data_IF_029717353920
#
_entry.id   IF_029717353920
#
_cell.length_a   1.000
_cell.length_b   1.000
_cell.length_c   1.000
_cell.angle_alpha   90.00
_cell.angle_beta   90.00
_cell.angle_gamma   90.00
#
_symmetry.space_group_name_H-M   'P 1'
#
loop_
_entity.id
_entity.type
_entity.pdbx_description
1 polymer ?
#
# COMPACT_ATOMS: atom_id res chain seq x y z
N UNK A 1 16.39 -2.25 -15.65
CA UNK A 1 16.38 -4.12 -15.81
C UNK A 1 15.46 -4.55 -14.80
N UNK A 2 15.96 -3.90 -13.41
CA UNK A 2 14.97 -5.16 -12.60
C UNK A 2 13.95 -5.17 -11.98
N UNK A 3 13.17 -3.48 -12.85
CA UNK A 3 11.76 -3.55 -12.29
C UNK A 3 10.90 -4.21 -12.97
N UNK A 4 11.32 -4.36 -14.55
CA UNK A 4 10.36 -5.33 -15.04
C UNK A 4 10.14 -6.99 -14.55
N UNK A 5 11.21 -7.06 -14.01
CA UNK A 5 11.13 -8.70 -13.38
C UNK A 5 10.37 -8.63 -12.11
N UNK A 6 10.41 -7.40 -11.45
CA UNK A 6 9.58 -7.25 -10.34
C UNK A 6 8.33 -7.40 -10.52
N UNK A 7 7.58 -6.35 -11.31
CA UNK A 7 6.20 -6.66 -11.65
C UNK A 7 5.93 -7.64 -12.23
N UNK A 8 6.51 -8.38 -13.33
CA UNK A 8 6.22 -9.41 -13.58
C UNK A 8 5.87 -10.62 -12.55
N UNK A 9 6.73 -10.57 -12.31
CA UNK A 9 6.55 -11.74 -10.30
C UNK A 9 5.34 -11.44 -9.72
N UNK A 10 5.09 -10.07 -9.66
CA UNK A 10 4.37 -9.68 -8.88
C UNK A 10 3.15 -9.83 -9.35
N UNK A 11 2.92 -9.64 -10.83
CA UNK A 11 1.81 -10.16 -11.31
C UNK A 11 1.23 -11.72 -11.25
N UNK A 12 2.50 -12.55 -11.38
CA UNK A 12 1.70 -13.46 -11.18
C UNK A 12 1.35 -13.85 -9.82
N UNK A 13 1.94 -13.65 -9.00
CA UNK A 13 1.37 -13.85 -7.36
C UNK A 13 -0.16 -13.17 -7.37
N UNK A 14 -0.62 -11.91 -8.30
CA UNK A 14 -1.90 -11.58 -7.86
C UNK A 14 -3.00 -12.55 -8.57
N UNK A 15 -2.09 -12.56 -9.72
CA UNK A 15 -3.09 -13.51 -10.78
C UNK A 15 -3.04 -15.30 -10.09
N UNK A 16 -2.44 -15.74 -9.27
CA UNK A 16 -2.55 -16.84 -8.72
C UNK A 16 -3.99 -17.48 -8.22
N UNK A 17 -4.70 -18.53 -8.87
CA UNK A 17 -5.86 -19.28 -8.59
C UNK A 17 -6.26 -18.66 -7.06
N UNK A 18 -5.23 -18.98 -5.49
CA UNK A 18 -5.13 -19.00 -4.81
C UNK A 18 -5.82 -17.38 -3.86
N UNK A 19 -5.05 -16.76 -4.51
CA UNK A 19 -5.31 -15.10 -4.03
C UNK A 19 -6.46 -14.30 -4.89
N UNK A 20 -6.96 -15.22 -5.92
CA UNK A 20 -8.22 -14.94 -6.98
C UNK A 20 -8.90 -15.96 -5.89
N UNK A 21 -8.92 -16.93 -5.58
CA UNK A 21 -9.95 -17.59 -4.42
C UNK A 21 -10.34 -16.27 -3.47
N UNK A 22 -9.48 -15.96 -2.59
CA UNK A 22 -9.51 -15.11 -1.57
C UNK A 22 -10.42 -13.89 -2.05
N UNK A 23 -9.52 -13.26 -3.28
CA UNK A 23 -10.28 -11.91 -3.01
C UNK A 23 -11.32 -11.43 -4.27
N UNK A 24 -11.23 -12.32 -5.03
CA UNK A 24 -12.47 -12.63 -5.81
C UNK A 24 -12.44 -11.76 -6.79
N UNK A 25 -13.14 -11.24 -7.46
CA UNK A 25 -13.60 -9.95 -8.30
C UNK A 25 -12.88 -8.36 -7.80
N UNK A 26 -13.13 -8.39 -6.51
CA UNK A 26 -12.81 -7.54 -5.79
C UNK A 26 -11.85 -6.40 -6.74
N UNK A 27 -10.62 -6.89 -7.12
CA UNK A 27 -9.61 -5.78 -7.45
C UNK A 27 -8.51 -5.59 -6.26
N UNK A 28 -9.00 -5.78 -4.71
CA UNK A 28 -8.02 -5.24 -3.67
C UNK A 28 -6.67 -6.91 -3.86
N UNK A 29 -5.88 -6.19 -3.15
CA UNK A 29 -5.05 -6.93 -2.68
C UNK A 29 -4.18 -6.72 -1.58
N UNK A 30 -4.72 -6.46 -0.08
CA UNK A 30 -4.42 -5.87 0.81
C UNK A 30 -5.23 -6.67 1.67
N UNK A 31 -4.74 -6.61 2.96
CA UNK A 31 -5.16 -7.95 4.31
C UNK A 31 -5.91 -7.05 4.86
N UNK A 32 -6.72 -5.87 4.58
CA UNK A 32 -8.15 -5.29 5.36
C UNK A 32 -7.38 -4.73 6.86
N UNK A 33 -8.17 -3.82 7.52
CA UNK A 33 -8.69 -3.68 8.45
C UNK A 33 -10.12 -3.91 8.93
N UNK A 34 -9.82 -4.62 10.41
CA UNK A 34 -11.06 -6.01 10.76
C UNK A 34 -11.32 -5.12 11.89
N UNK A 35 -12.84 -5.18 12.07
CA UNK A 35 -13.79 -4.85 12.95
C UNK A 35 -14.48 -5.18 13.62
N UNK A 36 -15.36 -5.14 14.26
CA UNK A 36 -16.98 -6.29 14.77
C UNK A 36 -18.11 -5.75 13.82
N UNK A 37 -18.04 -4.70 12.93
CA UNK A 37 -18.49 -3.95 11.53
C UNK A 37 -18.41 -5.06 10.37
N UNK A 38 -17.11 -5.71 10.53
CA UNK A 38 -16.08 -6.46 9.01
C UNK A 38 -17.10 -7.51 8.91
N UNK A 39 -17.31 -7.47 7.46
CA UNK A 39 -18.48 -8.91 7.17
C UNK A 39 -17.64 -9.85 6.41
N UNK A 40 -16.64 -9.69 5.67
CA UNK A 40 -15.92 -10.28 4.84
C UNK A 40 -14.69 -9.56 4.31
N UNK A 41 -13.58 -10.38 3.81
CA UNK A 41 -12.04 -9.75 3.15
C UNK A 41 -12.22 -8.39 2.54
N UNK A 42 -13.25 -8.23 1.93
CA UNK A 42 -13.84 -7.27 1.17
C UNK A 42 -13.63 -6.13 2.04
N UNK A 43 -14.70 -6.02 2.23
CA UNK A 43 -14.77 -4.47 3.72
C UNK A 43 -14.14 -4.25 4.31
N UNK A 44 -13.08 -5.40 4.55
CA UNK A 44 -12.07 -5.11 5.64
C UNK A 44 -10.86 -4.28 4.82
N UNK A 45 -10.84 -4.80 3.43
CA UNK A 45 -9.58 -4.13 2.14
C UNK A 45 -10.68 -2.68 2.19
N UNK A 46 -11.76 -2.24 2.23
CA UNK A 46 -12.34 -1.17 2.35
C UNK A 46 -12.33 -0.63 3.55
N UNK A 47 -12.17 -0.64 4.61
CA UNK A 47 -11.74 -0.26 5.70
C UNK A 47 -10.60 0.33 5.93
N UNK A 48 -9.50 -0.66 5.11
CA UNK A 48 -8.36 -0.14 5.52
C UNK A 48 -7.98 0.94 4.07
N UNK A 49 -8.32 0.99 3.32
CA UNK A 49 -8.48 2.43 2.76
C UNK A 49 -9.36 3.68 3.31
N UNK A 50 -10.15 3.27 4.12
CA UNK A 50 -10.98 4.58 4.92
C UNK A 50 -9.99 5.21 5.93
N UNK A 51 -9.09 3.99 6.67
CA UNK A 51 -8.09 4.34 7.85
C UNK A 51 -7.18 5.23 6.97
N UNK A 52 -6.24 4.81 5.53
CA UNK A 52 -5.30 5.38 5.11
C UNK A 52 -6.16 6.97 4.60
N UNK A 53 -7.80 6.82 4.29
CA UNK A 53 -8.04 7.89 3.75
C UNK A 53 -8.02 9.10 4.73
N UNK A 54 -8.32 8.83 5.94
CA UNK A 54 -9.26 9.82 7.37
C UNK A 54 -7.96 10.77 7.43
N UNK A 55 -6.62 10.72 7.46
CA UNK A 55 -6.27 12.21 7.80
C UNK A 55 -6.11 13.01 6.32
N UNK A 56 -6.66 12.82 5.38
CA UNK A 56 -6.59 13.63 4.18
C UNK A 56 -7.72 14.22 4.48
N UNK A 57 -7.31 16.10 3.86
CA UNK A 57 -8.70 16.76 3.71
C UNK A 57 -9.40 16.32 3.12
N UNK A 58 -11.12 16.71 3.16
CA UNK A 58 -11.63 16.56 2.61
C UNK A 58 -11.85 17.54 1.45
N UNK A 59 -10.93 19.00 1.94
CA UNK A 59 -10.97 19.80 0.41
C UNK A 59 -9.82 19.39 -0.16
N UNK A 60 -9.20 18.35 -0.49
CA UNK A 60 -8.17 17.92 -1.04
C UNK A 60 -9.04 17.54 -2.67
N UNK A 61 -7.79 18.22 -3.57
CA UNK A 61 -8.06 18.67 -4.74
C UNK A 61 -7.33 17.13 -5.99
N UNK A 62 -5.75 17.08 -5.04
CA UNK A 62 -5.08 15.84 -5.78
C UNK A 62 -5.17 15.03 -5.08
N UNK A 63 -4.98 13.57 -5.30
CA UNK A 63 -4.72 12.36 -4.69
C UNK A 63 -4.32 11.30 -5.59
N UNK A 64 -3.04 10.84 -5.33
CA UNK A 64 -1.93 9.90 -5.46
C UNK A 64 -2.04 8.99 -5.01
N UNK A 65 -2.33 7.27 -5.52
CA UNK A 65 -2.21 6.62 -5.13
C UNK A 65 -1.55 5.35 -5.82
N UNK A 66 -0.07 5.38 -4.76
CA UNK A 66 1.17 4.95 -5.30
C UNK A 66 1.60 3.32 -5.03
N UNK A 67 1.15 2.44 -6.04
CA UNK A 67 1.13 1.26 -6.01
C UNK A 67 -0.24 0.51 -6.29
N UNK A 68 -1.13 1.46 -6.86
CA UNK A 68 -2.50 1.20 -6.48
C UNK A 68 -3.05 -0.29 -7.18
N UNK A 69 -2.67 -1.11 -7.64
CA UNK A 69 -2.73 -2.55 -7.77
C UNK A 69 -3.58 -2.37 -8.69
N UNK A 70 -4.73 -3.34 -9.10
CA UNK A 70 -5.88 -3.68 -9.55
C UNK A 70 -6.77 -2.55 -9.54
N UNK A 71 -6.57 -1.38 -8.61
CA UNK A 71 -7.39 -0.16 -8.62
C UNK A 71 -8.61 -0.23 -7.74
N UNK A 72 -8.87 -1.30 -7.10
CA UNK A 72 -9.99 -0.85 -5.94
C UNK A 72 -9.48 0.29 -5.15
N UNK A 73 -8.49 0.56 -4.55
CA UNK A 73 -8.08 1.02 -3.66
C UNK A 73 -8.37 2.82 -4.09
N UNK A 74 -7.87 3.10 -5.18
CA UNK A 74 -8.12 4.02 -6.28
C UNK A 74 -9.42 4.43 -6.16
N UNK A 75 -10.19 3.22 -6.38
CA UNK A 75 -11.66 3.90 -6.68
C UNK A 75 -12.63 4.34 -5.22
N UNK A 76 -12.10 3.20 -4.11
CA UNK A 76 -12.46 3.66 -3.27
C UNK A 76 -12.52 5.45 -2.76
N UNK A 77 -10.94 5.56 -2.59
CA UNK A 77 -10.71 7.45 -2.81
C UNK A 77 -10.99 7.68 -3.66
N UNK A 78 -11.24 8.20 -5.11
CA UNK A 78 -12.61 8.73 -5.47
C UNK A 78 -13.66 8.55 -5.43
N UNK A 79 -14.32 7.73 -4.82
CA UNK A 79 -16.02 7.58 -4.15
C UNK A 79 -15.48 8.74 -2.60
N UNK A 80 -14.63 8.52 -2.21
CA UNK A 80 -14.48 9.43 -0.55
C UNK A 80 -14.25 10.60 -1.06
N UNK A 81 -13.48 11.09 -2.15
CA UNK A 81 -13.01 12.65 -2.45
C UNK A 81 -13.63 12.60 -3.86
N UNK A 82 -14.88 12.96 -4.13
CA UNK A 82 -15.29 12.97 -5.42
C UNK A 82 -15.15 14.38 -5.86
N UNK A 83 -14.95 15.07 -5.16
CA UNK A 83 -14.18 16.50 -5.63
C UNK A 83 -12.49 16.48 -6.33
N UNK A 84 -12.08 15.40 -5.69
CA UNK A 84 -10.61 15.36 -5.96
C UNK A 84 -10.20 14.36 -7.58
N UNK A 85 -9.36 15.09 -7.80
CA UNK A 85 -8.48 14.02 -9.01
C UNK A 85 -7.58 13.19 -8.16
N UNK A 86 -8.42 11.70 -7.94
CA UNK A 86 -7.64 10.82 -8.02
C UNK A 86 -7.05 10.15 -8.48
N UNK A 87 -5.78 9.65 -9.05
CA UNK A 87 -5.19 8.97 -9.36
C UNK A 87 -3.99 7.94 -9.04
N UNK A 88 -4.28 6.57 -9.56
CA UNK A 88 -3.07 5.25 -8.98
C UNK A 88 -2.20 5.22 -9.96
N UNK A 89 -0.97 5.72 -9.51
CA UNK A 89 0.12 5.04 -9.94
C UNK A 89 0.97 3.69 -10.03
N UNK A 90 1.76 2.66 -10.61
CA UNK A 90 1.76 1.85 -11.16
C UNK A 90 3.13 1.66 -11.59
N UNK A 91 4.20 0.35 -11.61
CA UNK A 91 5.07 0.24 -12.52
C UNK A 91 4.26 -1.01 -13.82
N UNK A 92 3.67 -1.90 -13.12
CA UNK A 92 2.49 -2.92 -13.78
C UNK A 92 1.86 -2.56 -15.37
N UNK A 93 2.05 -2.60 -16.18
CA UNK A 93 1.11 -2.24 -17.42
C UNK A 93 -0.15 -3.41 -17.58
N UNK A 94 0.35 -4.13 -17.13
CA UNK A 94 -0.63 -5.28 -16.59
C UNK A 94 -2.05 -4.87 -15.65
N UNK A 95 -1.66 -4.48 -14.32
CA UNK A 95 -2.31 -3.86 -13.79
C UNK A 95 -2.61 -2.41 -13.79
N UNK A 96 -2.65 -1.98 -14.86
CA UNK A 96 -2.91 -0.54 -15.28
C UNK A 96 -4.25 -0.72 -15.81
N UNK A 97 -3.81 -2.24 -16.64
CA UNK A 97 -4.74 -1.97 -17.83
C UNK A 97 -6.21 -3.11 -17.16
N UNK A 98 -5.76 -3.56 -16.03
CA UNK A 98 -6.62 -3.83 -15.22
C UNK A 98 -7.62 -2.84 -14.52
N UNK A 99 -6.96 -2.21 -13.41
CA UNK A 99 -7.33 -0.58 -13.06
C UNK A 99 -8.36 0.20 -14.37
N UNK A 100 -7.55 0.68 -15.15
CA UNK A 100 -8.58 1.43 -16.37
C UNK A 100 -9.60 0.94 -16.67
N UNK A 101 -9.32 -0.53 -17.01
CA UNK A 101 -11.07 -1.01 -17.49
C UNK A 101 -11.95 -1.31 -16.24
N UNK A 102 -11.61 -0.75 -14.60
CA UNK A 102 -12.44 -0.76 -13.71
C UNK A 102 -12.75 0.72 -13.35
N UNK A 103 -12.61 1.77 -14.84
CA UNK A 103 -12.85 2.84 -13.96
C UNK A 103 -12.52 4.15 -13.69
N UNK A 104 -10.83 3.50 -13.07
CA UNK A 104 -10.15 4.09 -12.18
C UNK A 104 -8.66 5.16 -13.67
N UNK A 105 -8.87 6.15 -12.71
CA UNK A 105 -7.49 6.78 -13.94
C UNK A 105 -6.45 6.57 -12.89
N UNK A 106 -5.34 6.20 -13.99
CA UNK A 106 -4.27 5.12 -13.86
C UNK A 106 -3.09 6.04 -14.57
N UNK A 107 -1.81 5.81 -14.14
CA UNK A 107 -0.45 6.39 -14.64
C UNK A 107 0.83 5.25 -14.47
N UNK A 108 1.60 4.66 -15.60
CA UNK A 108 2.81 4.10 -15.58
C UNK A 108 3.45 5.23 -15.02
N UNK A 109 3.93 4.85 -13.76
CA UNK A 109 5.20 5.24 -12.88
C UNK A 109 5.89 4.86 -11.98
N UNK A 110 7.46 5.27 -12.01
CA UNK A 110 8.24 4.44 -10.88
C UNK A 110 8.07 5.60 -9.39
N UNK A 111 7.42 4.60 -8.42
CA UNK A 111 7.57 5.17 -6.93
C UNK A 111 8.31 5.89 -6.83
N UNK A 112 9.90 5.96 -7.22
CA UNK A 112 10.90 6.55 -7.04
C UNK A 112 10.93 7.25 -8.00
N UNK A 113 10.43 7.78 -9.00
CA UNK A 113 10.59 8.88 -9.86
C UNK A 113 9.00 9.22 -9.95
N UNK A 114 8.40 9.82 -9.31
CA UNK A 114 7.21 10.07 -9.83
C UNK A 114 6.92 10.80 -11.20
N UNK A 115 6.62 10.78 -12.57
CA UNK A 115 5.96 11.40 -13.06
C UNK A 115 5.06 12.86 -12.98
N UNK A 116 4.93 13.17 -12.44
CA UNK A 116 4.16 14.24 -11.26
C UNK A 116 4.81 15.46 -10.84
N UNK A 117 4.53 16.72 -11.50
CA UNK A 117 5.18 17.97 -11.08
C UNK A 117 5.52 18.52 -9.11
N UNK A 118 6.40 18.74 -9.10
CA UNK A 118 6.47 18.91 -7.17
C UNK A 118 5.18 19.48 -6.99
N UNK A 119 5.17 19.99 -5.80
CA UNK A 119 4.32 20.71 -5.43
C UNK A 119 2.97 20.85 -6.12
N UNK A 120 2.23 19.44 -6.15
CA UNK A 120 0.74 19.39 -7.07
C UNK A 120 -0.18 18.14 -6.25
N UNK A 121 0.83 17.50 -5.24
CA UNK A 121 -0.74 16.36 -4.53
C UNK A 121 -1.12 17.40 -3.41
N UNK A 122 -1.73 16.92 -3.11
CA UNK A 122 -2.69 17.23 -1.84
C UNK A 122 -2.01 15.88 -0.78
N UNK A 123 -2.46 14.69 -1.61
CA UNK A 123 -2.23 13.70 -0.55
C UNK A 123 -1.39 12.37 -1.68
N UNK A 124 -0.63 12.02 -1.11
CA UNK A 124 0.04 10.82 -1.24
C UNK A 124 -0.21 9.23 -0.31
N UNK A 125 -0.51 8.14 -0.99
CA UNK A 125 -1.35 7.21 -0.38
C UNK A 125 -0.49 5.91 -0.99
N UNK A 126 -0.01 5.42 0.04
CA UNK A 126 1.06 4.04 -0.65
C UNK A 126 0.13 3.38 0.77
N UNK A 127 -0.29 2.21 0.12
CA UNK A 127 -1.57 0.92 0.39
C UNK A 127 -0.73 -0.92 0.44
N UNK A 128 -0.05 -0.96 1.16
CA UNK A 128 1.03 -2.26 1.27
C UNK A 128 1.90 -2.40 -0.09
N UNK A 129 2.58 -1.36 -0.53
CA UNK A 129 3.22 -1.05 -1.64
C UNK A 129 4.42 -0.83 -1.09
N UNK A 130 4.89 0.12 -0.19
CA UNK A 130 6.13 0.65 -0.25
C UNK A 130 6.92 0.03 0.49
N UNK A 131 6.82 -1.16 1.34
CA UNK A 131 7.93 -2.90 1.17
C UNK A 131 8.61 -3.03 0.19
N UNK A 132 7.85 -2.49 -1.24
CA UNK A 132 8.07 -3.44 -2.68
C UNK A 132 8.98 -2.55 -3.40
N UNK A 133 8.82 -1.09 -2.98
CA UNK A 133 9.51 -0.16 -3.92
C UNK A 133 11.25 0.19 -4.07
N UNK A 134 11.88 0.46 -4.79
CA UNK A 134 13.11 0.67 -5.05
C UNK A 134 14.06 2.12 -5.01
N UNK A 135 13.74 3.19 -3.53
CA UNK A 135 13.38 1.84 -2.30
C UNK A 135 12.22 2.70 -1.53
N UNK A 136 12.30 2.69 -0.21
CA UNK A 136 11.48 3.02 0.79
C UNK A 136 11.79 4.71 1.07
N UNK A 137 13.09 4.88 1.02
CA UNK A 137 13.73 6.43 1.19
C UNK A 137 13.64 7.16 -0.11
N UNK A 138 13.66 6.56 -1.26
CA UNK A 138 13.17 6.94 -2.50
C UNK A 138 11.80 7.29 -2.51
N UNK A 139 11.01 6.49 -2.80
CA UNK A 139 9.90 7.07 -2.46
C UNK A 139 9.48 7.66 -1.39
N UNK A 140 9.68 8.05 -0.52
CA UNK A 140 9.45 9.14 0.50
C UNK A 140 9.70 10.38 0.45
N UNK A 141 11.13 10.58 -0.50
CA UNK A 141 11.58 11.79 -1.11
C UNK A 141 10.52 12.33 -2.52
N UNK A 142 10.50 11.55 -2.99
CA UNK A 142 9.52 11.72 -4.33
C UNK A 142 8.10 11.99 -3.23
N UNK A 143 7.16 11.32 -2.90
CA UNK A 143 6.05 11.43 -1.96
C UNK A 143 6.59 13.14 -1.43
N UNK A 144 7.36 13.90 -0.67
CA UNK A 144 7.81 14.82 0.11
C UNK A 144 7.91 16.23 -1.57
N UNK A 145 8.31 15.76 -2.67
CA UNK A 145 8.63 16.69 -3.81
C UNK A 145 7.85 17.00 -4.47
N UNK A 146 6.61 16.04 -4.31
CA UNK A 146 5.11 16.11 -5.22
C UNK A 146 4.01 16.64 -4.41
N UNK A 147 4.13 16.48 -3.09
CA UNK A 147 3.42 17.05 -1.98
C UNK A 147 3.28 18.67 -2.24
N UNK A 148 2.12 19.53 -2.07
CA UNK A 148 2.14 20.57 -1.41
C UNK A 148 2.61 21.15 -0.07
N UNK A 149 3.16 22.28 0.27
CA UNK A 149 2.97 22.45 1.33
C UNK A 149 1.58 22.31 2.38
N UNK A 150 1.61 21.86 3.55
CA UNK A 150 0.35 21.05 4.15
C UNK A 150 -0.17 19.81 3.76
N UNK A 151 0.21 19.31 2.16
CA UNK A 151 0.32 18.11 1.93
C UNK A 151 0.58 16.70 2.72
N UNK A 152 0.19 15.85 2.79
CA UNK A 152 -0.63 14.55 3.88
C UNK A 152 0.42 13.44 2.60
N UNK A 153 1.34 12.55 3.53
CA UNK A 153 1.35 11.43 3.10
C UNK A 153 0.72 10.86 4.25
N UNK A 154 0.16 9.26 3.73
CA UNK A 154 -0.52 8.33 4.66
C UNK A 154 -0.23 6.60 4.07
N UNK A 155 0.34 5.88 5.00
CA UNK A 155 0.82 4.83 4.11
C UNK A 155 -0.13 4.01 5.22
N UNK A 156 -0.19 2.41 4.70
CA UNK A 156 -0.50 1.30 5.27
C UNK A 156 0.83 0.25 4.73
N UNK A 157 2.05 -0.08 5.97
CA UNK A 157 2.91 -0.27 5.35
C UNK A 157 3.25 -1.97 6.51
N UNK A 158 4.39 -3.01 5.93
CA UNK A 158 4.53 -4.19 6.67
C UNK A 158 5.97 -3.85 7.08
N UNK A 159 6.16 -4.52 8.24
CA UNK A 159 7.75 -4.69 8.43
C UNK A 159 7.95 -5.98 9.12
N UNK A 160 9.23 -6.35 8.89
CA UNK A 160 8.83 -7.83 8.84
C UNK A 160 10.31 -8.38 9.78
N UNK A 161 10.20 -9.32 10.54
CA UNK A 161 11.11 -10.11 11.19
C UNK A 161 11.97 -11.30 9.98
N UNK A 162 11.25 -11.82 9.29
CA UNK A 162 12.22 -13.00 8.12
C UNK A 162 11.19 -12.56 7.47
N UNK A 163 11.68 -11.39 6.23
CA UNK A 163 11.20 -11.12 4.60
C UNK A 163 11.22 -12.17 3.23
N UNK A 164 12.17 -12.71 3.99
CA UNK A 164 12.24 -14.04 3.22
C UNK A 164 11.30 -15.05 2.81
N UNK A 165 10.51 -15.18 3.95
CA UNK A 165 9.65 -16.24 4.22
C UNK A 165 8.56 -15.99 2.89
N UNK A 166 8.13 -14.57 2.72
CA UNK A 166 7.54 -14.41 1.41
C UNK A 166 8.14 -13.99 0.13
N UNK A 167 9.30 -14.38 0.03
CA UNK A 167 9.83 -14.57 -0.92
C UNK A 167 11.76 -13.25 -1.11
N UNK A 168 12.32 -13.46 -0.80
CA UNK A 168 13.62 -12.81 -1.10
C UNK A 168 13.57 -11.69 -1.97
N UNK A 169 13.05 -11.80 -2.86
CA UNK A 169 12.69 -10.71 -4.32
C UNK A 169 11.93 -9.39 -3.66
N UNK A 170 10.60 -10.08 -3.21
CA UNK A 170 10.00 -8.86 -2.42
C UNK A 170 9.63 -8.03 -1.66
N UNK A 171 10.93 -7.91 -0.69
CA UNK A 171 10.92 -6.76 -0.25
C UNK A 171 12.80 -6.31 0.06
N UNK A 172 13.06 -5.28 -1.02
CA UNK A 172 14.93 -5.14 -0.88
C UNK A 172 15.09 -5.47 -0.01
N UNK A 173 16.78 -5.43 0.49
CA UNK A 173 17.53 -5.51 1.66
C UNK A 173 17.24 -4.10 2.21
N UNK A 174 17.44 -2.75 1.66
CA UNK A 174 17.23 -1.32 2.15
C UNK A 174 15.98 -0.99 2.43
N UNK A 175 14.91 -1.81 2.52
CA UNK A 175 13.51 -1.57 2.83
C UNK A 175 13.06 -2.74 4.16
N UNK A 176 14.36 -3.18 4.56
CA UNK A 176 14.06 -4.30 5.98
C UNK A 176 14.19 -3.50 7.06
N UNK A 177 13.32 -2.64 7.50
CA UNK A 177 13.32 -1.74 8.74
C UNK A 177 13.04 -3.05 9.99
N UNK A 178 13.22 -2.54 11.27
CA UNK A 178 13.29 -3.28 12.24
C UNK A 178 11.95 -3.04 12.77
N UNK A 179 11.88 -1.55 12.93
CA UNK A 179 10.03 -1.20 14.16
C UNK A 179 10.06 0.23 13.74
N UNK A 180 8.79 0.93 14.27
CA UNK A 180 7.88 1.90 13.91
C UNK A 180 8.97 3.24 14.03
N UNK A 181 9.87 3.02 14.83
CA UNK A 181 10.23 4.26 15.35
C UNK A 181 11.43 4.67 13.89
N UNK A 182 12.20 3.21 13.56
CA UNK A 182 13.22 3.17 12.57
C UNK A 182 12.15 3.94 11.26
N UNK A 183 11.24 3.45 10.90
CA UNK A 183 10.19 3.84 9.80
C UNK A 183 10.26 5.55 9.84
N UNK A 184 9.51 5.78 11.39
CA UNK A 184 9.64 7.28 11.07
C UNK A 184 10.75 8.44 11.08
N UNK A 185 11.87 7.57 11.58
CA UNK A 185 13.00 8.23 11.27
C UNK A 185 13.14 8.02 9.77
N UNK A 186 13.06 7.43 8.88
CA UNK A 186 13.21 7.30 7.63
C UNK A 186 12.59 8.45 7.14
N UNK A 187 10.85 8.81 7.21
CA UNK A 187 10.29 9.24 6.71
C UNK A 187 10.57 10.67 7.45
N UNK A 188 11.33 11.21 8.29
CA UNK A 188 11.67 12.30 9.07
C UNK A 188 12.50 12.78 8.16
N UNK A 189 13.80 12.23 7.63
CA UNK A 189 14.58 11.73 6.97
C UNK A 189 14.36 12.77 5.55
N UNK A 190 13.57 12.57 4.83
CA UNK A 190 12.68 12.43 3.75
C UNK A 190 12.37 14.48 3.81
N UNK A 191 12.25 14.47 5.26
CA UNK A 191 11.72 16.31 5.38
C UNK A 191 10.85 16.76 6.08
N UNK A 192 9.70 15.48 5.93
CA UNK A 192 8.13 15.35 6.87
C UNK A 192 8.20 15.62 8.27
N UNK A 193 7.49 16.62 8.70
CA UNK A 193 6.79 16.50 10.07
C UNK A 193 5.68 16.24 10.18
N UNK A 194 5.41 16.57 11.76
CA UNK A 194 4.12 15.54 12.42
C UNK A 194 4.37 14.19 11.81
N UNK A 195 5.63 13.54 11.86
CA UNK A 195 5.31 11.92 11.73
C UNK A 195 4.43 11.32 12.75
N UNK A 196 3.44 10.67 12.41
CA UNK A 196 3.35 9.47 13.29
C UNK A 196 2.86 8.20 12.81
N UNK A 197 3.01 6.97 13.61
CA UNK A 197 2.39 5.62 13.68
C UNK A 197 2.18 5.18 14.40
N UNK A 198 1.42 3.73 14.27
CA UNK A 198 0.84 3.01 15.14
C UNK A 198 0.63 1.57 14.40
N UNK A 199 0.71 0.50 15.63
CA UNK A 199 1.16 -0.35 15.16
C UNK A 199 -0.62 -0.89 14.94
N UNK A 200 -1.10 -1.89 14.50
CA UNK A 200 -2.73 -2.11 13.77
C UNK A 200 -2.44 -3.92 13.78
N UNK A 201 -1.17 -4.32 13.77
CA UNK A 201 -0.96 -5.72 13.19
C UNK A 201 -2.35 -6.22 14.19
N UNK A 202 -2.74 -6.33 15.21
CA UNK A 202 -3.87 -7.29 15.95
C UNK A 202 -5.53 -6.90 15.39
N UNK A 203 -5.61 -6.32 14.15
CA UNK A 203 -6.53 -5.47 13.72
C UNK A 203 -6.18 -6.06 11.94
N UNK A 204 -5.12 -5.96 11.54
CA UNK A 204 -4.72 -6.53 10.13
C UNK A 204 -4.42 -7.72 9.73
N UNK A 205 -3.30 -8.16 10.18
CA UNK A 205 -2.36 -9.32 9.88
C UNK A 205 -3.08 -10.34 10.56
N UNK A 206 -3.11 -10.68 11.86
CA UNK A 206 -3.76 -11.54 12.57
C UNK A 206 -4.88 -11.92 12.21
N UNK A 207 -6.37 -11.47 11.51
CA UNK A 207 -7.20 -11.56 11.02
C UNK A 207 -7.15 -12.26 9.81
N UNK A 208 -6.56 -11.71 9.00
CA UNK A 208 -5.62 -11.84 7.87
C UNK A 208 -5.56 -13.42 7.12
N UNK A 209 -4.64 -13.70 8.27
CA UNK A 209 -4.09 -14.90 8.34
C UNK A 209 -5.10 -16.05 8.66
N UNK A 210 -6.01 -15.67 9.66
CA UNK A 210 -7.26 -16.86 9.71
C UNK A 210 -7.96 -16.90 8.31
N UNK A 211 -8.08 -15.57 7.48
CA UNK A 211 -8.73 -16.16 6.36
C UNK A 211 -8.27 -16.30 5.14
N UNK A 212 -7.12 -16.30 5.27
CA UNK A 212 -5.75 -17.07 4.26
C UNK A 212 -5.44 -18.63 4.95
N UNK A 213 -5.78 -18.74 5.95
CA UNK A 213 -6.17 -20.54 6.61
C UNK A 213 -7.25 -21.73 5.94
N UNK A 214 -7.74 -20.67 5.64
CA UNK A 214 -9.31 -21.01 4.89
C UNK A 214 -9.06 -21.33 3.71
N UNK A 215 -8.15 -20.87 3.01
CA UNK A 215 -7.58 -21.15 1.33
C UNK A 215 -6.53 -22.15 1.12
N UNK A 216 -5.60 -21.63 2.22
CA UNK A 216 -4.16 -22.07 1.96
C UNK A 216 -4.16 -23.92 2.78
N UNK A 217 -3.93 -24.70 1.73
CA UNK A 217 -4.02 -26.20 2.57
C UNK A 217 -3.02 -26.46 3.42
N UNK A 218 -1.35 -26.16 2.94
CA UNK A 218 -0.39 -26.24 4.15
C UNK A 218 -0.47 -25.05 4.85
N UNK A 219 -0.86 -25.51 6.45
CA UNK A 219 -0.78 -24.76 7.49
C UNK A 219 0.36 -24.28 7.56
N UNK A 220 1.87 -25.49 7.30
CA UNK A 220 3.17 -24.84 7.91
C UNK A 220 3.51 -23.71 7.06
N UNK A 221 2.86 -23.32 6.15
CA UNK A 221 3.43 -22.59 4.89
C UNK A 221 2.69 -21.25 5.63
N UNK A 222 1.07 -21.35 6.27
CA UNK A 222 0.16 -20.56 6.76
C UNK A 222 1.18 -19.25 7.91
N UNK A 223 1.70 -20.45 9.05
CA UNK A 223 2.61 -20.32 10.23
C UNK A 223 3.60 -19.70 9.78
N UNK A 224 4.54 -19.43 8.44
CA UNK A 224 5.34 -19.26 8.59
C UNK A 224 5.55 -18.08 8.12
N UNK A 225 4.36 -17.31 7.03
CA UNK A 225 4.09 -16.35 6.34
C UNK A 225 3.27 -15.80 7.85
N UNK A 226 2.74 -16.15 8.87
CA UNK A 226 1.94 -15.25 10.06
C UNK A 226 3.30 -15.29 11.01
N UNK A 227 4.42 -15.62 10.83
CA UNK A 227 4.94 -15.15 12.09
C UNK A 227 6.23 -14.55 11.89
N UNK A 228 6.21 -14.29 9.91
CA UNK A 228 7.21 -13.38 9.41
C UNK A 228 6.99 -11.82 9.97
N UNK A 229 5.98 -11.59 9.40
CA UNK A 229 5.48 -10.03 9.85
C UNK A 229 5.49 -9.73 11.26
N UNK A 230 6.59 -8.17 11.97
CA UNK A 230 6.82 -8.24 13.02
C UNK A 230 5.65 -6.55 12.99
N UNK A 231 5.30 -6.14 12.35
CA UNK A 231 4.01 -5.25 12.64
C UNK A 231 3.55 -4.86 11.12
N UNK A 232 2.53 -4.58 11.28
CA UNK A 232 1.68 -4.11 10.12
C UNK A 232 1.20 -2.13 11.03
N UNK A 233 1.67 -1.16 10.17
CA UNK A 233 1.61 -0.23 10.76
C UNK A 233 0.76 0.85 9.78
N UNK A 234 -0.10 1.84 10.24
CA UNK A 234 -1.01 3.10 9.82
C UNK A 234 0.30 4.05 9.83
N UNK A 235 0.97 5.13 8.76
CA UNK A 235 1.47 6.31 8.99
C UNK A 235 0.77 7.29 8.48
N UNK A 236 1.04 8.11 9.64
CA UNK A 236 1.03 9.76 8.88
C UNK A 236 1.34 10.68 8.69
N UNK A 237 2.27 11.63 7.87
CA UNK A 237 3.21 12.71 7.73
C UNK A 237 2.74 13.97 7.01
N UNK A 238 3.03 15.25 7.69
CA UNK A 238 2.79 16.42 6.69
C UNK A 238 3.85 16.85 6.31
N UNK A 239 3.96 17.46 4.83
CA UNK A 239 5.10 18.17 4.34
C UNK A 239 5.21 19.36 5.08
N UNK A 240 6.15 20.12 5.42
CA UNK A 240 5.52 21.57 6.15
C UNK A 240 5.57 22.38 5.11
#
# INVERSE_FOLDING_TARGET
MQNGTFAARYDDVISDPKMRALYGDSGYFNVGYWSAATKDLVSACDALVDQVAAPISAGARVVLDVGCGLGAGTRRLAARFPRARVVGANLSLWQLRMTRGRGARAVATDAARLGVASNSADAVVALESALHFDTRDDFFREAFRVLRPGGVLSTADMLFRDADVIGPWMVPAPNRIADLREYEEHVRAAGFTSVASRDVTPVTWTPYIDAMSSVFEDQNVVRAIASSVSHYLLLTAVRP
#
